data_IF_810222857327
#
_entry.id   IF_810222857327
#
_cell.length_a   1.000
_cell.length_b   1.000
_cell.length_c   1.000
_cell.angle_alpha   90.00
_cell.angle_beta   90.00
_cell.angle_gamma   90.00
#
_symmetry.space_group_name_H-M   'P 1'
#
loop_
_entity.id
_entity.type
_entity.pdbx_description
1 polymer ?
#
# COMPACT_ATOMS: atom_id res chain seq x y z
N UNK A 1 36.67 11.76 5.52
CA UNK A 1 35.82 12.80 5.89
C UNK A 1 34.17 11.50 5.86
N UNK A 2 34.29 11.03 7.12
CA UNK A 2 32.77 10.26 7.44
C UNK A 2 31.56 11.43 7.24
N UNK A 3 30.74 11.07 6.56
CA UNK A 3 29.46 11.89 6.32
C UNK A 3 28.79 11.39 7.76
N UNK A 4 28.18 11.92 8.68
CA UNK A 4 27.06 11.42 9.47
C UNK A 4 26.13 11.80 8.49
N UNK A 5 25.40 10.82 7.78
CA UNK A 5 24.16 10.81 7.35
C UNK A 5 23.16 11.10 8.38
N UNK A 6 22.53 12.52 8.31
CA UNK A 6 21.28 12.91 9.46
C UNK A 6 20.16 11.88 8.76
N UNK A 7 19.91 11.64 9.89
CA UNK A 7 18.21 11.07 9.72
C UNK A 7 17.53 12.03 8.87
N UNK A 8 16.07 10.87 8.16
CA UNK A 8 15.68 11.50 7.79
C UNK A 8 14.28 12.61 8.32
N UNK A 9 14.31 14.19 7.91
CA UNK A 9 13.94 15.18 8.72
C UNK A 9 12.19 14.78 7.64
N UNK A 10 11.06 14.58 7.77
CA UNK A 10 9.59 14.33 7.61
C UNK A 10 9.20 13.58 8.16
N UNK A 11 7.48 14.23 8.21
CA UNK A 11 6.69 14.05 9.25
C UNK A 11 5.58 12.76 8.29
N UNK A 12 5.43 11.60 9.03
CA UNK A 12 4.47 10.58 7.94
C UNK A 12 3.03 10.92 8.66
N UNK A 13 1.58 10.74 7.65
CA UNK A 13 0.35 10.52 7.81
C UNK A 13 -0.45 9.24 7.41
N UNK A 14 -0.90 8.56 7.72
CA UNK A 14 -1.75 7.28 7.30
C UNK A 14 -3.24 7.95 7.75
N UNK A 15 -4.23 7.66 6.35
CA UNK A 15 -5.37 8.15 6.25
C UNK A 15 -6.48 7.08 6.03
N UNK A 16 -7.24 6.40 6.85
CA UNK A 16 -7.74 4.99 6.28
C UNK A 16 -9.58 5.61 6.47
N UNK A 17 -10.26 5.04 5.20
CA UNK A 17 -11.40 5.63 5.12
C UNK A 17 -11.96 4.44 4.86
N UNK A 18 -13.50 3.72 5.30
CA UNK A 18 -14.59 2.90 4.30
C UNK A 18 -15.58 3.21 4.11
N UNK A 19 -16.34 2.79 3.35
CA UNK A 19 -17.75 3.29 2.98
C UNK A 19 -18.38 3.22 4.01
N UNK A 20 -18.64 1.57 4.42
CA UNK A 20 -19.37 1.34 5.15
C UNK A 20 -18.79 1.20 6.93
N UNK A 21 -18.96 1.48 7.84
CA UNK A 21 -18.23 1.32 9.21
C UNK A 21 -19.62 -0.06 10.29
N UNK A 22 -20.47 -0.29 9.35
CA UNK A 22 -21.38 -0.80 10.40
C UNK A 22 -20.93 -3.09 10.31
N UNK A 23 -20.35 -3.24 11.55
CA UNK A 23 -19.59 -4.08 11.40
C UNK A 23 -20.75 -5.68 11.28
N UNK A 24 -20.72 -6.91 10.92
CA UNK A 24 -21.05 -8.22 11.06
C UNK A 24 -20.35 -9.19 12.92
N UNK A 25 -20.83 -10.22 12.18
CA UNK A 25 -20.03 -11.32 13.41
C UNK A 25 -18.97 -11.58 12.99
N UNK A 26 -17.96 -12.62 13.39
CA UNK A 26 -17.14 -13.13 13.03
C UNK A 26 -17.19 -14.32 11.73
N UNK A 27 -18.68 -15.05 12.12
CA UNK A 27 -19.30 -16.09 11.25
C UNK A 27 -19.97 -14.78 9.81
N UNK A 28 -20.35 -13.84 10.37
CA UNK A 28 -20.93 -13.00 8.99
C UNK A 28 -20.42 -12.02 9.51
N UNK A 29 -19.34 -11.44 8.66
CA UNK A 29 -18.81 -10.59 8.53
C UNK A 29 -19.26 -9.83 7.61
N UNK A 30 -19.42 -8.36 7.85
CA UNK A 30 -20.16 -6.99 6.75
C UNK A 30 -19.45 -6.83 5.60
N UNK A 31 -19.71 -6.36 4.21
CA UNK A 31 -19.05 -5.61 3.91
C UNK A 31 -19.48 -3.99 4.25
N UNK A 32 -17.54 -3.61 3.86
CA UNK A 32 -17.53 -2.30 4.44
C UNK A 32 -17.54 -1.29 2.85
N UNK A 33 -17.44 -1.92 1.89
CA UNK A 33 -17.87 -0.81 0.64
C UNK A 33 -16.12 -1.20 -0.30
N UNK A 34 -15.86 0.08 0.37
CA UNK A 34 -14.35 0.21 -0.37
C UNK A 34 -13.39 0.99 1.00
N UNK A 35 -12.38 0.41 0.92
CA UNK A 35 -11.26 0.83 1.59
C UNK A 35 -10.12 1.39 1.38
N UNK A 36 -10.41 2.47 1.46
CA UNK A 36 -8.85 3.70 0.93
C UNK A 36 -7.82 3.89 2.20
N UNK A 37 -6.54 3.31 1.39
CA UNK A 37 -5.60 4.07 2.32
C UNK A 37 -4.84 5.00 1.85
N UNK A 38 -4.73 5.92 2.35
CA UNK A 38 -3.74 7.48 2.16
C UNK A 38 -2.49 7.51 2.99
N UNK A 39 -1.70 7.67 2.37
CA UNK A 39 -0.74 7.89 2.93
C UNK A 39 0.51 9.41 2.68
N UNK A 40 0.57 10.23 3.42
CA UNK A 40 1.78 11.39 2.72
C UNK A 40 2.46 11.63 3.79
N UNK A 41 3.50 11.86 3.15
CA UNK A 41 5.47 12.31 3.38
C UNK A 41 5.14 14.02 3.33
N UNK A 42 5.32 15.07 4.46
CA UNK A 42 5.78 16.09 4.00
C UNK A 42 7.53 15.98 4.56
N UNK A 43 8.43 16.60 3.95
CA UNK A 43 8.76 16.63 3.69
C UNK A 43 9.54 17.70 4.52
N UNK A 44 10.52 18.07 5.29
CA UNK A 44 11.19 18.91 6.14
C UNK A 44 12.32 19.94 5.50
N UNK A 45 12.93 20.69 6.15
CA UNK A 45 13.73 21.85 5.98
C UNK A 45 15.54 20.82 6.15
N UNK A 46 15.07 19.77 6.74
CA UNK A 46 16.91 19.14 7.06
C UNK A 46 16.57 18.07 5.55
N UNK A 47 15.80 17.58 4.99
CA UNK A 47 15.37 16.50 4.28
C UNK A 47 14.67 16.87 2.95
N UNK A 48 14.82 17.70 2.21
CA UNK A 48 13.43 18.33 0.96
C UNK A 48 13.67 17.06 0.18
N UNK A 49 12.32 17.63 -0.20
CA UNK A 49 11.57 16.32 -1.50
C UNK A 49 12.52 15.89 -2.42
N UNK A 50 12.81 15.02 -2.76
CA UNK A 50 14.02 14.05 -3.77
C UNK A 50 15.19 14.02 -3.14
N UNK A 51 15.38 14.32 -2.56
CA UNK A 51 16.69 14.17 -1.29
C UNK A 51 16.95 12.74 -0.88
N UNK A 52 15.69 11.90 -0.02
CA UNK A 52 15.20 10.82 0.19
C UNK A 52 14.20 10.28 -0.24
N UNK A 53 14.52 8.65 -0.13
CA UNK A 53 13.42 7.87 -0.64
C UNK A 53 12.67 6.40 0.56
N UNK A 54 11.30 6.45 0.26
CA UNK A 54 11.09 4.86 0.49
C UNK A 54 11.43 4.14 0.69
N UNK A 55 11.71 3.37 0.85
CA UNK A 55 12.41 1.90 0.90
C UNK A 55 11.06 1.04 1.13
N UNK A 56 10.59 1.17 1.99
CA UNK A 56 9.39 0.01 2.27
C UNK A 56 8.24 0.55 3.42
N UNK A 57 7.00 0.31 2.86
CA UNK A 57 6.19 0.57 3.80
C UNK A 57 5.43 -0.55 4.51
N UNK A 58 4.95 -0.93 5.48
CA UNK A 58 4.22 -1.81 6.45
C UNK A 58 3.09 -1.13 6.68
N UNK A 59 1.76 -1.41 6.08
CA UNK A 59 0.78 -1.08 6.66
C UNK A 59 -0.17 -2.05 7.74
N UNK A 60 -0.18 -1.93 8.89
CA UNK A 60 -0.95 -2.36 9.57
C UNK A 60 -2.82 -2.37 9.98
N UNK A 61 -3.72 -3.43 9.84
CA UNK A 61 -4.90 -3.37 9.55
C UNK A 61 -5.30 -3.94 10.83
N UNK A 62 -6.82 -3.25 11.62
CA UNK A 62 -7.52 -3.62 12.66
C UNK A 62 -7.58 -4.74 12.76
N UNK A 63 -7.65 -5.33 13.78
CA UNK A 63 -7.93 -7.00 13.98
C UNK A 63 -9.85 -7.25 13.69
N UNK A 64 -10.43 -6.61 13.45
CA UNK A 64 -11.73 -6.88 12.93
C UNK A 64 -11.93 -6.73 11.25
N UNK A 65 -10.77 -6.10 10.68
CA UNK A 65 -11.04 -6.50 8.90
C UNK A 65 -10.93 -7.71 9.01
N UNK A 66 -11.63 -8.30 7.31
CA UNK A 66 -11.27 -9.33 7.11
C UNK A 66 -10.73 -9.00 5.68
N UNK A 67 -10.24 -9.88 4.52
CA UNK A 67 -9.75 -9.83 3.44
C UNK A 67 -9.96 -10.91 2.98
N UNK A 68 -10.84 -10.85 1.99
CA UNK A 68 -11.79 -12.19 1.19
C UNK A 68 -10.77 -12.56 -0.15
N UNK A 69 -9.36 -12.29 -0.18
CA UNK A 69 -9.08 -12.09 -1.83
C UNK A 69 -8.31 -13.80 -2.55
N UNK A 70 -9.18 -14.51 -1.55
CA UNK A 70 -9.25 -16.37 -2.16
C UNK A 70 -10.89 -16.16 -3.12
N UNK A 71 -11.55 -15.42 -2.53
CA UNK A 71 -12.67 -15.69 -3.23
C UNK A 71 -12.75 -15.16 -5.15
N UNK A 72 -11.69 -13.93 -5.27
CA UNK A 72 -11.24 -13.45 -6.16
C UNK A 72 -10.35 -14.21 -7.37
N UNK A 73 -10.74 -13.58 -8.77
CA UNK A 73 -9.87 -13.33 -9.49
C UNK A 73 -8.15 -13.21 -8.82
N UNK A 74 -7.37 -13.98 -9.38
CA UNK A 74 -5.56 -13.95 -9.17
C UNK A 74 -4.90 -13.71 -10.27
N UNK A 75 -4.17 -12.55 -10.02
CA UNK A 75 -3.12 -12.62 -10.97
C UNK A 75 -2.18 -13.20 -10.29
N UNK A 76 -1.13 -13.93 -11.51
CA UNK A 76 -0.02 -15.18 -11.40
C UNK A 76 0.80 -14.39 -12.47
N UNK A 77 1.83 -13.68 -12.03
CA UNK A 77 2.83 -13.48 -12.99
C UNK A 77 3.80 -14.36 -12.71
N UNK A 78 4.57 -14.72 -13.85
CA UNK A 78 5.69 -15.63 -14.01
C UNK A 78 6.58 -15.64 -12.65
N UNK A 79 6.95 -14.20 -12.15
CA UNK A 79 7.82 -14.13 -10.94
C UNK A 79 6.90 -13.31 -9.92
N UNK A 80 6.23 -13.54 -9.23
CA UNK A 80 5.02 -12.99 -8.44
C UNK A 80 6.28 -12.17 -7.13
N UNK A 81 7.69 -12.01 -7.24
CA UNK A 81 8.17 -10.94 -6.39
C UNK A 81 8.91 -9.82 -6.71
N UNK A 82 9.14 -9.60 -8.48
CA UNK A 82 9.48 -8.88 -9.09
C UNK A 82 8.60 -8.97 -10.70
N UNK A 83 7.45 -8.74 -10.41
CA UNK A 83 6.75 -8.86 -11.59
C UNK A 83 7.02 -7.82 -12.92
N UNK A 84 7.04 -8.32 -13.88
CA UNK A 84 6.98 -7.60 -15.20
C UNK A 84 5.51 -6.69 -15.28
N UNK A 85 5.92 -5.32 -15.34
CA UNK A 85 4.74 -5.01 -15.76
C UNK A 85 3.62 -4.63 -16.96
N UNK A 86 4.69 -5.22 -17.93
CA UNK A 86 3.96 -5.41 -19.17
C UNK A 86 2.93 -6.75 -18.74
N UNK A 87 3.39 -8.06 -18.57
CA UNK A 87 2.63 -8.99 -17.79
C UNK A 87 1.87 -8.88 -16.95
N UNK A 88 1.69 -8.11 -16.21
CA UNK A 88 0.87 -7.69 -14.98
C UNK A 88 -0.37 -6.84 -15.67
N UNK A 89 -0.10 -6.07 -16.72
CA UNK A 89 -1.06 -5.12 -17.57
C UNK A 89 -1.80 -5.75 -18.80
N UNK A 90 -1.33 -7.07 -19.36
CA UNK A 90 -1.64 -8.22 -20.03
C UNK A 90 -2.72 -9.39 -19.04
N UNK A 91 -2.44 -9.72 -18.05
CA UNK A 91 -3.11 -11.02 -17.56
C UNK A 91 -3.42 -10.74 -16.73
N UNK A 92 -3.50 -9.67 -15.81
CA UNK A 92 -4.13 -9.47 -14.14
C UNK A 92 -5.21 -8.43 -14.73
N UNK A 93 -5.84 -7.79 -15.95
CA UNK A 93 -6.79 -7.03 -15.93
C UNK A 93 -7.96 -7.75 -15.11
N UNK A 94 -8.35 -9.14 -15.19
CA UNK A 94 -9.73 -9.77 -14.55
C UNK A 94 -9.51 -9.74 -13.16
N UNK A 95 -8.64 -9.93 -12.44
CA UNK A 95 -8.17 -9.73 -11.23
C UNK A 95 -7.55 -7.78 -10.77
N UNK A 96 -8.40 -7.36 -11.07
CA UNK A 96 -8.27 -5.86 -10.89
C UNK A 96 -9.10 -6.01 -9.41
N UNK A 97 -8.84 -5.31 -8.42
CA UNK A 97 -9.77 -5.01 -7.34
C UNK A 97 -9.74 -3.80 -6.86
N UNK A 98 -8.66 -2.71 -7.25
CA UNK A 98 -8.91 -1.39 -6.89
C UNK A 98 -7.92 -0.31 -7.90
N UNK A 99 -8.08 0.92 -7.34
CA UNK A 99 -7.22 1.88 -8.02
C UNK A 99 -6.97 2.83 -7.11
N UNK A 100 -5.83 3.89 -7.76
CA UNK A 100 -5.31 4.72 -6.41
C UNK A 100 -4.47 5.88 -7.10
N UNK A 101 -4.19 6.59 -6.66
CA UNK A 101 -3.03 8.21 -7.35
C UNK A 101 -2.10 7.94 -6.52
N UNK A 102 -0.72 8.36 -6.91
CA UNK A 102 0.20 8.79 -6.07
C UNK A 102 0.91 9.91 -6.60
N UNK A 103 1.98 10.64 -5.54
CA UNK A 103 2.40 11.74 -6.26
C UNK A 103 4.03 11.33 -6.02
N UNK A 104 4.92 11.87 -6.71
CA UNK A 104 6.40 11.18 -6.34
C UNK A 104 7.08 12.85 -6.52
N UNK A 105 8.39 13.41 -5.63
CA UNK A 105 8.82 14.73 -6.58
C UNK A 105 10.41 14.31 -6.61
N UNK A 106 10.88 14.03 -7.65
CA UNK A 106 12.49 13.87 -7.83
C UNK A 106 13.15 15.45 -7.33
N UNK A 107 14.37 14.63 -7.61
CA UNK A 107 15.54 16.10 -6.76
C UNK A 107 15.48 17.30 -8.02
N UNK A 108 14.97 16.94 -9.05
CA UNK A 108 14.93 17.59 -10.17
C UNK A 108 13.48 17.76 -10.38
N UNK A 109 12.84 18.89 -10.83
CA UNK A 109 11.71 18.88 -11.30
C UNK A 109 10.22 18.82 -10.69
N UNK A 110 9.67 19.53 -10.93
CA UNK A 110 8.36 19.40 -9.93
C UNK A 110 7.65 17.89 -9.25
N UNK A 111 6.39 17.92 -8.84
CA UNK A 111 5.67 16.91 -8.38
C UNK A 111 5.04 16.09 -9.55
N UNK A 112 5.27 15.14 -9.36
CA UNK A 112 4.59 14.02 -10.83
C UNK A 112 3.57 13.38 -10.29
N UNK A 113 2.50 13.30 -10.90
CA UNK A 113 1.16 12.76 -10.52
C UNK A 113 1.09 11.27 -11.34
N UNK A 114 0.95 10.28 -10.38
CA UNK A 114 1.00 8.73 -10.53
C UNK A 114 -0.54 8.42 -10.72
N UNK A 115 -0.34 7.29 -11.48
CA UNK A 115 -1.97 6.43 -11.46
C UNK A 115 -1.72 4.99 -10.61
N UNK A 116 -2.25 4.50 -10.09
CA UNK A 116 -2.30 3.30 -9.17
C UNK A 116 -3.30 2.18 -9.74
N UNK A 117 -3.11 1.05 -9.98
CA UNK A 117 -4.09 0.15 -10.14
C UNK A 117 -3.91 -1.44 -9.36
N UNK A 118 -4.53 -1.23 -8.52
CA UNK A 118 -4.61 -2.75 -7.72
C UNK A 118 -5.17 -4.20 -8.09
N UNK A 119 -4.34 -5.00 -7.81
CA UNK A 119 -4.75 -6.66 -8.68
C UNK A 119 -4.27 -7.49 -7.08
N UNK A 120 -5.19 -8.44 -7.37
CA UNK A 120 -5.74 -9.42 -6.10
C UNK A 120 -4.68 -10.18 -6.79
N UNK A 121 -3.27 -10.86 -6.31
CA UNK A 121 -2.12 -11.95 -6.39
C UNK A 121 -3.13 -13.07 -5.64
N UNK A 122 -1.90 -14.19 -6.26
CA UNK A 122 -2.61 -15.69 -5.49
C UNK A 122 -1.41 -15.57 -3.79
N UNK A 123 -1.75 -16.93 -3.34
CA UNK A 123 -1.18 -17.07 -2.03
C UNK A 123 0.07 -17.12 -2.61
N UNK A 124 1.13 -16.64 -1.64
CA UNK A 124 1.95 -17.57 -1.70
C UNK A 124 2.66 -18.72 -1.81
N UNK A 125 4.13 -18.93 -2.39
CA UNK A 125 3.91 -20.40 -2.41
C UNK A 125 5.47 -20.77 -0.69
N UNK A 126 5.25 -20.24 -0.15
CA UNK A 126 5.64 -20.58 1.27
C UNK A 126 5.10 -20.37 2.47
N UNK A 127 3.98 -19.34 1.98
CA UNK A 127 3.35 -19.80 3.00
C UNK A 127 1.85 -19.14 2.36
N UNK A 128 0.86 -20.31 2.40
CA UNK A 128 -0.44 -20.08 1.85
C UNK A 128 -1.52 -19.20 2.39
N UNK A 129 -1.03 -18.90 4.02
CA UNK A 129 -2.03 -17.75 4.61
C UNK A 129 -1.64 -16.38 4.08
N UNK A 130 -0.05 -16.09 3.17
CA UNK A 130 0.30 -15.24 2.66
C UNK A 130 -0.48 -14.42 1.24
N UNK A 131 -0.45 -13.96 0.93
CA UNK A 131 -1.42 -13.02 -0.01
C UNK A 131 -0.50 -12.19 -1.29
N UNK A 132 -0.17 -12.56 -2.25
CA UNK A 132 0.85 -11.27 -3.11
C UNK A 132 -0.59 -10.20 -3.18
N UNK A 133 -0.22 -8.66 -3.85
CA UNK A 133 -0.79 -7.71 -3.75
C UNK A 133 -0.11 -7.22 -5.21
N UNK A 134 -0.74 -6.43 -6.02
CA UNK A 134 0.59 -5.93 -7.09
C UNK A 134 -0.19 -4.42 -7.15
N UNK A 135 0.50 -3.32 -7.33
CA UNK A 135 0.12 -2.11 -7.16
C UNK A 135 0.98 -1.87 -8.34
N UNK A 136 0.26 -1.93 -9.57
CA UNK A 136 1.11 -1.18 -10.59
C UNK A 136 0.70 0.53 -10.93
N UNK A 137 1.87 1.08 -11.05
CA UNK A 137 2.25 2.85 -10.94
C UNK A 137 2.30 3.32 -12.39
N UNK A 138 1.71 3.92 -12.79
CA UNK A 138 2.19 4.30 -13.81
C UNK A 138 2.47 6.14 -13.99
N UNK A 139 3.19 6.56 -14.63
CA UNK A 139 3.40 8.21 -14.54
C UNK A 139 3.65 8.28 -16.33
N UNK A 140 3.86 9.27 -16.70
CA UNK A 140 4.15 9.69 -17.86
C UNK A 140 4.64 11.26 -18.39
N UNK A 141 5.04 11.96 -17.20
CA UNK A 141 5.69 13.09 -17.18
C UNK A 141 6.08 13.42 -15.87
N UNK A 142 7.56 14.60 -15.37
CA UNK A 142 8.47 14.17 -16.64
C UNK A 142 9.35 12.69 -17.08
N UNK A 143 9.18 11.77 -16.19
CA UNK A 143 9.33 10.49 -16.67
C UNK A 143 8.15 9.39 -16.94
N UNK A 144 9.09 8.51 -18.14
CA UNK A 144 7.53 7.64 -18.03
C UNK A 144 7.62 6.20 -17.16
N UNK A 145 7.12 6.47 -16.32
CA UNK A 145 7.31 5.68 -15.03
C UNK A 145 6.11 4.13 -15.42
N UNK A 146 6.34 2.90 -15.67
CA UNK A 146 5.86 1.98 -15.81
C UNK A 146 6.30 0.86 -14.64
N UNK A 147 6.00 0.82 -13.37
CA UNK A 147 6.62 -0.30 -12.14
C UNK A 147 5.32 -1.00 -11.31
N UNK A 148 5.56 -2.39 -10.96
CA UNK A 148 4.70 -2.97 -10.08
C UNK A 148 5.93 -3.11 -8.78
N UNK A 149 4.50 -2.50 -7.82
CA UNK A 149 5.33 -3.39 -6.67
C UNK A 149 4.26 -4.59 -6.08
N UNK A 150 5.28 -5.75 -5.80
CA UNK A 150 4.69 -6.57 -5.34
C UNK A 150 4.92 -6.58 -3.68
N UNK A 151 3.73 -6.42 -3.15
CA UNK A 151 3.35 -6.51 -1.97
C UNK A 151 2.61 -7.74 -1.42
N UNK A 152 2.98 -8.11 -0.24
CA UNK A 152 2.37 -9.00 0.46
C UNK A 152 1.64 -8.48 1.67
N UNK A 153 0.23 -9.15 1.53
CA UNK A 153 -0.59 -9.40 2.93
C UNK A 153 -0.24 -10.81 3.61
N UNK A 154 0.02 -10.36 4.99
CA UNK A 154 0.76 -11.46 5.91
C UNK A 154 -0.40 -11.33 7.07
N UNK A 155 -0.70 -12.37 7.81
CA UNK A 155 -1.95 -12.38 9.01
C UNK A 155 -0.38 -12.03 9.98
N UNK A 156 -1.20 -10.83 11.37
CA UNK A 156 -0.46 -10.80 12.42
C UNK A 156 -1.60 -11.01 13.29
N UNK A 157 -1.24 -10.34 14.86
CA UNK A 157 -1.77 -10.48 15.84
C UNK A 157 -1.38 -9.43 16.68
N UNK A 158 -2.13 -9.62 17.86
CA UNK A 158 -2.66 -8.12 18.52
C UNK A 158 -3.69 -7.31 18.24
N UNK A 159 -3.61 -5.66 18.37
CA UNK A 159 -4.53 -5.05 17.95
C UNK A 159 -4.82 -5.22 16.11
N UNK A 160 -4.06 -6.05 15.42
CA UNK A 160 -3.96 -5.98 13.83
C UNK A 160 -4.02 -7.45 13.49
N UNK A 161 -4.92 -7.51 12.54
CA UNK A 161 -4.79 -8.80 12.09
C UNK A 161 -4.41 -9.50 10.44
N UNK A 162 -3.69 -8.64 10.03
CA UNK A 162 -2.93 -8.31 8.77
C UNK A 162 -2.23 -7.37 8.74
N UNK A 163 -1.10 -7.39 8.21
CA UNK A 163 0.17 -6.27 7.79
C UNK A 163 -0.01 -6.48 6.30
N UNK A 164 0.53 -5.13 5.40
CA UNK A 164 0.78 -5.09 4.16
C UNK A 164 2.13 -4.82 4.13
N UNK A 165 3.19 -5.75 3.47
CA UNK A 165 4.61 -5.58 3.66
C UNK A 165 4.87 -4.73 1.91
N UNK A 166 5.28 -3.71 1.91
CA UNK A 166 5.10 -3.01 0.34
C UNK A 166 6.70 -2.44 0.37
N UNK A 167 7.35 -3.23 -0.15
CA UNK A 167 8.42 -3.21 -0.87
C UNK A 167 9.19 -2.21 -1.58
N UNK A 168 9.34 -0.76 -1.60
CA UNK A 168 9.50 0.11 -3.24
C UNK A 168 10.14 -0.65 -4.22
N UNK A 169 9.86 -0.78 -5.00
CA UNK A 169 10.99 -0.92 -6.19
C UNK A 169 11.99 -0.16 -6.26
N UNK A 170 13.65 -0.29 -6.52
CA UNK A 170 14.80 0.69 -6.78
C UNK A 170 14.83 1.63 -8.02
N UNK A 171 13.73 1.23 -8.75
CA UNK A 171 13.65 1.86 -10.07
C UNK A 171 12.35 2.91 -9.60
N UNK A 172 11.30 3.58 -8.48
CA UNK A 172 10.73 4.25 -8.20
C UNK A 172 11.61 5.16 -7.23
N UNK A 173 12.50 4.73 -6.24
CA UNK A 173 13.51 5.47 -5.46
C UNK A 173 14.50 6.27 -6.01
N UNK A 174 15.34 5.30 -6.90
CA UNK A 174 15.83 6.34 -8.03
C UNK A 174 15.71 6.28 -9.43
N UNK A 175 14.50 6.94 -9.89
CA UNK A 175 14.00 6.42 -11.50
C UNK A 175 14.98 6.55 -12.78
N UNK A 176 15.73 7.28 -12.35
CA UNK A 176 17.06 8.20 -13.04
C UNK A 176 18.46 7.77 -12.17
N UNK A 177 19.75 7.58 -12.72
CA UNK A 177 21.23 7.12 -12.07
C UNK A 177 21.14 8.80 -11.47
N UNK A 178 21.55 8.98 -10.12
CA UNK A 178 21.79 10.48 -9.67
C UNK A 178 20.37 10.78 -8.93
N UNK A 179 19.15 10.56 -9.38
CA UNK A 179 18.18 11.21 -9.19
C UNK A 179 17.51 10.32 -8.53
N UNK A 180 17.43 10.91 -7.02
CA UNK A 180 16.15 10.07 -5.96
C UNK A 180 14.95 10.67 -6.16
N UNK A 181 13.81 9.85 -6.00
CA UNK A 181 12.63 10.54 -6.07
C UNK A 181 11.54 10.25 -4.35
N UNK A 182 10.91 11.08 -3.41
CA UNK A 182 10.59 10.98 -2.52
C UNK A 182 9.16 11.32 -3.15
N UNK A 183 8.39 9.98 -2.29
CA UNK A 183 7.13 9.77 -2.70
C UNK A 183 6.50 10.73 -1.21
N UNK A 184 5.60 11.31 -1.66
CA UNK A 184 4.85 12.47 -1.27
C UNK A 184 4.11 11.74 -0.56
N UNK A 185 2.87 11.28 -1.62
CA UNK A 185 1.58 11.03 -1.01
C UNK A 185 1.44 9.26 -2.01
N UNK A 186 0.47 8.56 -1.44
CA UNK A 186 0.55 7.57 -1.98
C UNK A 186 -1.06 7.10 -1.54
N UNK A 187 -2.34 7.14 -2.26
CA UNK A 187 -3.22 6.59 -2.31
C UNK A 187 -3.77 5.33 -3.04
N UNK A 188 -4.62 4.25 -2.64
CA UNK A 188 -4.86 3.30 -2.77
C UNK A 188 -5.80 2.83 -2.42
N UNK A 189 -7.07 2.21 -2.90
CA UNK A 189 -8.55 1.48 -3.04
C UNK A 189 -8.45 0.38 -3.00
N UNK A 190 -9.21 -0.35 -2.26
CA UNK A 190 -9.71 -1.89 -2.69
C UNK A 190 -10.98 -1.98 -2.82
N UNK A 191 -12.14 -2.90 -3.26
CA UNK A 191 -13.18 -2.78 -3.37
C UNK A 191 -13.84 -4.04 -3.82
N UNK A 192 -15.14 -4.31 -4.13
CA UNK A 192 -15.72 -5.75 -4.94
C UNK A 192 -16.16 -6.24 -4.04
N UNK A 193 -17.06 -7.35 -4.56
CA UNK A 193 -17.27 -8.35 -4.38
C UNK A 193 -17.66 -9.67 -5.33
N UNK A 194 -16.86 -10.78 -4.81
CA UNK A 194 -17.09 -11.80 -5.63
C UNK A 194 -17.63 -12.90 -5.24
N UNK A 195 -18.75 -13.73 -6.30
CA UNK A 195 -19.58 -14.59 -5.98
C UNK A 195 -20.16 -14.51 -4.53
N UNK A 196 -20.79 -13.14 -4.14
CA UNK A 196 -21.44 -12.72 -2.88
C UNK A 196 -20.68 -12.51 -1.65
N UNK A 197 -19.27 -12.53 -1.92
CA UNK A 197 -17.92 -12.22 -0.96
C UNK A 197 -17.64 -11.06 -1.44
N UNK A 198 -17.60 -9.80 -0.17
CA UNK A 198 -16.91 -9.16 -0.21
C UNK A 198 -15.77 -8.85 -0.55
N UNK A 199 -14.24 -7.75 -0.84
CA UNK A 199 -12.97 -8.23 -1.09
C UNK A 199 -12.48 -8.00 0.47
N UNK A 200 -13.21 -6.85 1.67
CA UNK A 200 -12.99 -6.75 2.37
C UNK A 200 -14.46 -6.71 3.40
N UNK A 201 -14.36 -6.88 3.99
CA UNK A 201 -15.27 -7.20 5.75
C UNK A 201 -14.60 -6.55 6.81
N UNK A 202 -15.93 -6.29 7.71
CA UNK A 202 -15.48 -6.51 8.98
C UNK A 202 -16.61 -7.06 9.89
N UNK A 203 -15.69 -7.61 11.04
CA UNK A 203 -16.40 -8.74 11.53
C UNK A 203 -16.47 -8.70 12.99
N UNK A 204 -16.51 -7.14 13.68
CA UNK A 204 -16.66 -6.42 14.67
C UNK A 204 -15.84 -5.23 15.06
N UNK A 205 -16.43 -4.28 15.92
CA UNK A 205 -16.48 -3.03 16.33
C UNK A 205 -16.03 -3.19 17.76
N UNK A 206 -14.75 -2.91 17.80
CA UNK A 206 -14.07 -2.57 19.70
C UNK A 206 -13.91 -1.20 19.83
N UNK A 207 -14.71 -1.01 21.10
CA UNK A 207 -14.70 0.55 21.53
C UNK A 207 -14.85 1.57 20.44
N UNK A 208 -15.64 1.42 19.55
CA UNK A 208 -16.48 2.29 18.17
C UNK A 208 -15.21 2.63 17.27
N UNK A 209 -13.84 1.75 17.40
CA UNK A 209 -12.73 2.92 16.39
C UNK A 209 -12.14 1.59 16.09
N UNK A 210 -11.56 1.69 15.08
CA UNK A 210 -10.57 0.29 14.38
C UNK A 210 -9.52 1.49 14.10
N UNK A 211 -8.45 0.45 14.26
CA UNK A 211 -6.83 0.78 14.50
C UNK A 211 -5.85 1.00 13.26
N UNK A 212 -5.50 1.48 12.70
CA UNK A 212 -4.85 1.48 11.57
C UNK A 212 -2.86 1.71 12.25
N UNK A 213 -2.21 1.85 11.39
CA UNK A 213 -1.05 2.06 11.28
C UNK A 213 0.11 1.83 10.09
N UNK A 214 0.41 2.82 9.81
CA UNK A 214 1.78 2.70 8.99
C UNK A 214 3.46 2.40 9.43
N UNK A 215 4.10 1.83 9.02
CA UNK A 215 5.76 1.92 9.17
C UNK A 215 6.64 1.95 8.07
N UNK A 216 7.42 3.20 7.73
CA UNK A 216 7.70 3.58 6.89
C UNK A 216 9.35 3.26 6.77
N UNK A 217 10.01 2.83 6.21
CA UNK A 217 11.24 2.87 6.08
C UNK A 217 12.25 3.91 5.29
N UNK A 218 13.08 4.22 5.35
CA UNK A 218 13.47 5.06 4.15
C UNK A 218 14.87 4.16 3.49
N UNK A 219 15.77 5.03 2.61
CA UNK A 219 17.38 4.51 2.45
C UNK A 219 18.13 4.60 3.01
N UNK A 220 17.99 5.97 3.63
CA UNK A 220 19.58 6.42 4.92
C UNK A 220 19.33 5.28 6.16
N UNK A 221 18.26 4.05 6.53
CA UNK A 221 17.94 3.32 7.58
C UNK A 221 16.92 3.65 8.40
N UNK A 222 16.76 5.23 8.43
CA UNK A 222 15.92 5.84 9.49
C UNK A 222 14.36 5.19 9.51
N UNK A 223 13.51 5.43 10.51
CA UNK A 223 12.08 5.09 10.42
C UNK A 223 11.29 6.13 10.55
N UNK A 224 9.84 5.95 10.06
CA UNK A 224 8.57 6.76 10.99
C UNK A 224 7.48 5.73 11.03
N UNK A 225 6.48 6.03 12.03
CA UNK A 225 5.31 5.61 12.17
C UNK A 225 4.20 6.32 12.21
N UNK A 226 3.17 5.98 11.54
CA UNK A 226 1.72 7.01 11.78
C UNK A 226 0.94 6.37 12.22
N UNK A 227 -0.24 6.58 12.79
CA UNK A 227 -1.15 6.11 13.13
C UNK A 227 -2.64 6.96 12.77
N UNK A 228 -3.57 5.90 12.77
CA UNK A 228 -5.42 6.17 12.71
C UNK A 228 -5.95 5.47 12.97
N UNK A 229 -7.24 5.81 12.89
CA UNK A 229 -8.29 5.28 13.45
C UNK A 229 -9.41 5.89 13.01
N UNK A 230 -10.60 4.67 12.52
CA UNK A 230 -11.79 4.81 11.98
C UNK A 230 -12.80 4.34 12.48
N UNK A 231 -14.35 5.11 12.66
CA UNK A 231 -15.39 5.16 13.66
C UNK A 231 -15.80 3.46 12.72
N UNK A 232 -16.23 2.84 13.78
CA UNK A 232 -17.15 1.66 13.58
C UNK A 232 -18.12 1.79 14.24
N UNK A 233 -19.14 0.84 14.16
CA UNK A 233 -20.44 0.53 14.84
C UNK A 233 -20.78 -0.94 14.72
N UNK A 234 -21.54 -1.18 15.89
CA UNK A 234 -22.48 -3.11 15.60
C UNK A 234 -23.40 -3.00 14.86
#
# INVERSE_FOLDING_TARGET
MVSVASAVDAQQAIDVKMTHNKAGTKEKPKSIGKLDVLTTTTPGPGSPAGTFATSKAVIYFDKNLVFNGKAFKECKPSNPSTPSPTEVSSKCSSAKIGSGKATGQATIGGPEALTVTAFNGAATKSNKSNRWFYLQVKGSSPLVINSVIAATLKPTSGDYAYKLDVPIPSNLQTPLAGVTATLLNFSTSVSGTSKGVPYVSLKGCSGGKLKFKGTFNYTDGTSKTATDTAACKK
#
